data_IF_741494961783
#
_entry.id   IF_741494961783
#
_cell.length_a   1.000
_cell.length_b   1.000
_cell.length_c   1.000
_cell.angle_alpha   90.00
_cell.angle_beta   90.00
_cell.angle_gamma   90.00
#
_symmetry.space_group_name_H-M   'P 1'
#
loop_
_entity.id
_entity.type
_entity.pdbx_description
1 polymer ?
#
# COMPACT_ATOMS: atom_id res chain seq x y z
N UNK A 1 -5.57 22.58 29.85
CA UNK A 1 -4.55 22.43 28.45
C UNK A 1 -4.69 21.60 27.24
N UNK A 2 -5.04 22.23 26.23
CA UNK A 2 -5.74 21.18 25.00
C UNK A 2 -4.34 20.68 24.17
N UNK A 3 -2.80 21.05 24.17
CA UNK A 3 -1.77 20.22 23.96
C UNK A 3 -1.19 19.17 24.75
N UNK A 4 -1.71 19.74 25.93
CA UNK A 4 -1.52 17.99 26.84
C UNK A 4 -2.57 17.45 27.03
N UNK A 5 -3.95 17.17 26.70
CA UNK A 5 -4.81 16.54 26.34
C UNK A 5 -4.46 15.94 25.15
N UNK A 6 -3.97 16.52 24.32
CA UNK A 6 -3.56 15.81 22.81
C UNK A 6 -2.69 15.11 22.51
N UNK A 7 -1.48 15.24 23.35
CA UNK A 7 -0.52 14.52 23.58
C UNK A 7 -0.13 13.32 24.63
N UNK A 8 -1.60 13.63 25.52
CA UNK A 8 -1.82 12.14 26.27
C UNK A 8 -2.80 10.94 25.46
N UNK A 9 -3.62 11.92 24.73
CA UNK A 9 -4.61 10.91 23.58
C UNK A 9 -3.50 10.45 22.19
N UNK A 10 -2.41 11.21 21.58
CA UNK A 10 -1.60 10.62 20.75
C UNK A 10 -0.43 9.39 21.45
N UNK A 11 -0.19 9.66 22.70
CA UNK A 11 0.53 8.63 23.55
C UNK A 11 -0.03 6.90 24.09
N UNK A 12 -1.75 7.72 24.60
CA UNK A 12 -2.43 6.66 24.50
C UNK A 12 -2.54 5.52 23.14
N UNK A 13 -2.73 6.24 22.14
CA UNK A 13 -2.71 5.74 20.36
C UNK A 13 -1.68 4.54 20.31
N UNK A 14 -0.36 5.53 20.44
CA UNK A 14 0.78 4.90 20.28
C UNK A 14 1.16 3.80 21.30
N UNK A 15 0.90 3.70 22.71
CA UNK A 15 0.50 2.33 23.37
C UNK A 15 -0.26 1.24 23.07
N UNK A 16 -1.22 1.57 22.92
CA UNK A 16 -2.25 1.22 22.26
C UNK A 16 -1.66 0.03 20.90
N UNK A 17 -1.48 0.72 20.35
CA UNK A 17 -0.81 0.13 18.98
C UNK A 17 0.56 -0.90 19.06
N UNK A 18 1.30 -0.37 19.64
CA UNK A 18 2.67 -0.88 20.74
C UNK A 18 2.25 -2.23 21.17
N UNK A 19 1.26 -2.06 21.69
CA UNK A 19 0.81 -4.07 22.58
C UNK A 19 0.19 -4.96 21.69
N UNK A 20 -0.61 -4.35 20.28
CA UNK A 20 -0.74 -5.07 19.04
C UNK A 20 0.18 -5.67 18.41
N UNK A 21 1.54 -5.07 18.52
CA UNK A 21 3.16 -5.42 18.04
C UNK A 21 3.34 -4.82 17.37
N UNK A 22 2.96 -3.48 16.88
CA UNK A 22 3.23 -2.35 15.70
C UNK A 22 4.69 -1.87 15.71
N UNK A 23 5.24 -1.95 15.50
CA UNK A 23 7.04 -1.44 15.79
C UNK A 23 6.66 0.36 15.92
N UNK A 24 7.41 1.11 16.25
CA UNK A 24 7.54 2.46 16.26
C UNK A 24 7.67 3.26 14.99
N UNK A 25 8.88 2.25 14.27
CA UNK A 25 8.86 2.62 12.78
C UNK A 25 7.82 2.10 11.99
N UNK A 26 6.47 1.57 12.47
CA UNK A 26 5.49 1.60 11.70
C UNK A 26 4.78 2.83 12.05
N UNK A 27 4.92 3.55 12.90
CA UNK A 27 3.84 4.59 13.10
C UNK A 27 4.70 6.06 13.10
N UNK A 28 4.00 6.58 11.90
CA UNK A 28 4.16 7.97 11.41
C UNK A 28 3.28 9.05 11.92
N UNK A 29 3.84 10.25 12.58
CA UNK A 29 2.90 11.44 12.83
C UNK A 29 2.77 12.42 11.18
N UNK A 30 2.14 12.24 10.66
CA UNK A 30 2.09 12.98 9.41
C UNK A 30 1.12 14.31 9.09
N UNK A 31 0.35 14.42 10.38
CA UNK A 31 0.36 16.07 10.39
C UNK A 31 0.20 16.13 11.90
N UNK A 32 0.49 17.82 12.50
CA UNK A 32 -0.15 18.56 13.85
C UNK A 32 -0.80 19.61 13.46
N UNK A 33 -2.24 19.99 13.93
CA UNK A 33 -2.30 20.83 13.47
C UNK A 33 -2.74 22.03 14.66
N UNK A 34 -3.51 22.97 14.78
CA UNK A 34 -3.42 23.48 16.18
C UNK A 34 -4.77 24.81 15.61
N UNK A 35 -5.71 24.66 15.70
CA UNK A 35 -6.47 25.86 14.87
C UNK A 35 -7.74 26.38 16.03
N UNK A 36 -7.74 27.60 16.34
CA UNK A 36 -8.66 28.50 17.04
C UNK A 36 -10.44 28.02 16.65
N UNK A 37 -10.79 27.65 17.98
CA UNK A 37 -12.50 28.11 18.13
C UNK A 37 -12.88 28.91 17.57
N UNK A 38 -14.09 29.25 16.92
CA UNK A 38 -14.57 30.58 17.46
C UNK A 38 -16.31 30.40 16.74
N UNK A 39 -16.56 31.10 18.10
CA UNK A 39 -18.22 31.45 18.07
C UNK A 39 -18.35 33.06 17.27
N UNK A 40 -19.62 32.48 16.38
CA UNK A 40 -20.18 33.62 15.56
C UNK A 40 -21.39 34.61 16.08
N UNK A 41 -22.38 34.38 17.32
CA UNK A 41 -23.38 34.63 17.91
C UNK A 41 -23.74 36.03 17.73
N UNK A 42 -22.41 36.51 18.31
CA UNK A 42 -22.99 38.14 18.78
C UNK A 42 -22.18 38.86 17.17
N UNK A 43 -22.17 38.31 16.21
CA UNK A 43 -21.77 39.03 14.47
C UNK A 43 -20.31 39.47 14.75
N UNK A 44 -19.69 39.04 16.00
CA UNK A 44 -17.78 39.54 15.68
C UNK A 44 -17.65 38.28 16.22
N UNK A 45 -16.38 37.75 15.69
CA UNK A 45 -16.11 36.13 15.70
C UNK A 45 -15.11 36.46 17.39
N UNK A 46 -15.43 35.54 18.28
CA UNK A 46 -14.76 35.27 19.50
C UNK A 46 -14.16 33.94 19.58
N UNK A 47 -12.89 33.84 19.74
CA UNK A 47 -11.87 32.35 20.14
C UNK A 47 -12.52 31.85 21.79
N UNK A 48 -13.61 31.20 21.39
CA UNK A 48 -13.81 30.26 22.52
C UNK A 48 -13.10 29.10 23.26
N UNK A 49 -12.07 28.68 22.04
CA UNK A 49 -11.21 27.45 22.29
C UNK A 49 -10.02 27.53 21.64
N UNK A 50 -9.34 26.04 21.46
CA UNK A 50 -8.65 26.04 20.21
C UNK A 50 -8.53 24.32 20.55
N UNK A 51 -8.54 24.16 19.22
CA UNK A 51 -8.53 22.11 18.83
C UNK A 51 -7.14 21.86 18.21
N UNK A 52 -6.88 21.06 18.64
CA UNK A 52 -5.65 19.89 18.24
C UNK A 52 -6.13 18.60 17.45
N UNK A 53 -5.31 18.93 15.82
CA UNK A 53 -5.68 18.14 15.51
C UNK A 53 -3.98 16.64 15.34
N UNK A 54 -4.32 15.61 15.49
CA UNK A 54 -2.70 15.05 14.77
C UNK A 54 -2.98 14.25 13.61
N UNK A 55 -2.98 13.63 13.14
CA UNK A 55 -2.78 12.81 11.80
C UNK A 55 -1.62 11.59 11.91
N UNK A 56 -1.55 10.28 11.98
CA UNK A 56 -1.02 9.18 11.98
C UNK A 56 -1.05 8.29 11.01
N UNK A 57 0.40 8.10 10.10
CA UNK A 57 0.11 6.98 9.33
C UNK A 57 1.02 5.36 9.85
N UNK A 58 -0.19 4.14 9.93
CA UNK A 58 0.43 3.08 10.73
C UNK A 58 0.21 2.23 9.71
N UNK A 59 1.67 1.38 9.73
CA UNK A 59 1.87 0.53 8.68
C UNK A 59 1.54 -0.41 9.48
N UNK A 60 0.64 -1.77 8.77
CA UNK A 60 0.50 -2.98 9.83
C UNK A 60 1.03 -4.31 8.84
N UNK A 61 1.81 -4.78 8.96
CA UNK A 61 2.41 -5.97 7.95
C UNK A 61 1.43 -7.10 8.25
N UNK A 62 1.15 -7.48 9.15
CA UNK A 62 0.25 -8.66 9.68
C UNK A 62 -1.29 -8.38 9.40
N UNK A 63 -1.82 -8.73 8.42
CA UNK A 63 -3.22 -8.59 7.68
C UNK A 63 -4.19 -9.13 8.79
N UNK A 64 -4.09 -10.16 9.35
CA UNK A 64 -5.13 -10.32 10.58
C UNK A 64 -5.13 -9.36 11.68
N UNK A 65 -3.88 -8.57 11.86
CA UNK A 65 -4.10 -7.77 12.76
C UNK A 65 -4.71 -5.89 12.24
N UNK A 66 -5.28 -6.55 10.93
CA UNK A 66 -6.01 -4.97 10.77
C UNK A 66 -6.44 -4.26 11.52
N UNK A 67 -8.02 -5.40 11.53
CA UNK A 67 -9.25 -5.03 12.63
C UNK A 67 -8.73 -4.51 13.70
N UNK A 68 -8.05 -5.32 14.40
CA UNK A 68 -7.52 -5.27 15.95
C UNK A 68 -7.18 -3.50 16.03
N UNK A 69 -6.09 -3.06 14.95
CA UNK A 69 -5.38 -1.78 15.42
C UNK A 69 -6.35 -0.37 14.84
N UNK A 70 -7.91 -1.25 14.22
CA UNK A 70 -8.94 -0.30 13.66
C UNK A 70 -9.49 0.01 15.02
N UNK A 71 -9.98 -0.97 15.49
CA UNK A 71 -10.90 -1.01 16.51
C UNK A 71 -9.94 -0.21 18.13
N UNK A 72 -8.57 -0.44 17.98
CA UNK A 72 -7.54 -0.12 19.55
C UNK A 72 -7.89 1.26 19.36
N UNK A 73 -7.88 2.16 17.54
CA UNK A 73 -7.36 3.34 17.52
C UNK A 73 -8.63 4.10 17.89
N UNK A 74 -9.61 3.42 17.47
CA UNK A 74 -10.84 3.80 18.09
C UNK A 74 -11.03 4.48 19.57
N UNK A 75 -10.78 2.74 20.36
CA UNK A 75 -10.90 2.89 21.54
C UNK A 75 -9.49 4.75 22.77
N UNK A 76 -8.59 4.02 21.57
CA UNK A 76 -7.52 5.17 21.84
C UNK A 76 -8.06 6.46 21.37
N UNK A 77 -8.82 6.54 21.35
CA UNK A 77 -9.84 7.83 20.75
C UNK A 77 -9.16 8.66 19.74
N UNK A 78 -8.90 8.57 18.57
CA UNK A 78 -8.99 8.31 16.95
C UNK A 78 -10.96 8.79 16.66
N UNK A 79 -10.82 9.75 16.03
CA UNK A 79 -12.14 9.99 15.44
C UNK A 79 -12.81 10.06 14.17
N UNK A 80 -10.97 9.71 12.88
CA UNK A 80 -11.03 9.66 11.70
C UNK A 80 -10.19 8.40 11.94
N UNK A 81 -10.87 7.12 11.48
CA UNK A 81 -10.29 6.13 10.94
C UNK A 81 -10.66 5.42 9.46
N UNK A 82 -9.98 5.76 8.60
CA UNK A 82 -10.02 5.62 6.97
C UNK A 82 -9.36 6.41 6.23
N UNK A 83 -8.83 5.46 5.36
CA UNK A 83 -7.96 5.49 4.33
C UNK A 83 -7.21 4.43 4.12
N UNK A 84 -7.37 2.78 3.61
CA UNK A 84 -6.78 1.47 4.01
C UNK A 84 -6.35 1.84 2.46
N UNK A 85 -4.87 1.47 2.37
CA UNK A 85 -4.29 1.29 1.13
C UNK A 85 -3.61 0.24 1.52
N UNK A 86 -3.33 -0.72 0.55
CA UNK A 86 -2.94 -2.06 0.65
C UNK A 86 -1.51 -1.71 -0.51
N UNK A 87 -0.61 -2.15 0.41
CA UNK A 87 1.23 -1.89 -0.81
C UNK A 87 1.71 -3.44 -0.80
N UNK A 88 2.32 -3.46 -1.59
CA UNK A 88 3.75 -4.90 -1.29
C UNK A 88 4.90 -4.01 -1.41
N UNK A 89 5.47 -4.63 -0.12
CA UNK A 89 6.84 -3.44 0.78
C UNK A 89 8.40 -3.81 -0.59
N UNK A 90 8.93 -2.74 -0.67
CA UNK A 90 9.94 -2.84 -1.31
C UNK A 90 11.06 -4.41 -1.19
N UNK A 91 11.15 -4.84 -0.26
CA UNK A 91 11.36 -6.29 -0.42
C UNK A 91 10.77 -7.24 -1.12
N UNK A 92 9.82 -7.24 -1.26
CA UNK A 92 8.52 -8.55 -1.49
C UNK A 92 9.02 -7.96 -3.50
N UNK A 93 8.39 -6.37 -3.41
CA UNK A 93 8.51 -6.16 -4.82
C UNK A 93 9.45 -6.54 -5.93
N UNK A 94 10.73 -5.92 -5.02
CA UNK A 94 11.98 -5.96 -5.41
C UNK A 94 12.65 -7.69 -5.82
N UNK A 95 12.29 -8.89 -5.11
CA UNK A 95 12.15 -9.67 -5.05
C UNK A 95 11.24 -10.32 -6.22
N UNK A 96 10.16 -9.93 -6.13
CA UNK A 96 9.21 -10.53 -7.20
C UNK A 96 9.70 -9.98 -8.65
N UNK A 97 10.00 -8.90 -8.82
CA UNK A 97 10.71 -8.03 -9.95
C UNK A 97 11.77 -8.65 -10.11
N UNK A 98 12.77 -9.15 -9.40
CA UNK A 98 13.98 -10.59 -10.07
C UNK A 98 13.43 -11.60 -10.72
N UNK A 99 12.46 -11.97 -10.18
CA UNK A 99 11.88 -13.70 -10.13
C UNK A 99 11.10 -13.29 -11.46
N UNK A 100 10.29 -12.35 -12.51
CA UNK A 100 9.87 -12.05 -13.33
C UNK A 100 10.70 -11.55 -14.68
N UNK A 101 11.75 -11.39 -14.31
CA UNK A 101 13.06 -10.62 -14.97
C UNK A 101 13.40 -11.96 -15.52
N UNK A 102 13.69 -13.31 -14.75
CA UNK A 102 14.32 -14.45 -14.92
C UNK A 102 13.42 -14.91 -15.78
N UNK A 103 12.28 -14.76 -15.83
CA UNK A 103 11.31 -15.77 -16.84
C UNK A 103 10.87 -14.78 -17.89
N UNK A 104 10.99 -13.40 -18.25
CA UNK A 104 10.51 -12.58 -19.12
C UNK A 104 12.03 -12.51 -20.29
N UNK A 105 12.71 -12.93 -19.47
CA UNK A 105 14.51 -13.42 -20.35
C UNK A 105 14.03 -14.79 -21.06
N UNK A 106 14.04 -15.54 -19.99
CA UNK A 106 14.06 -16.78 -20.50
C UNK A 106 12.73 -17.21 -21.71
N UNK A 107 11.47 -16.83 -22.04
CA UNK A 107 10.23 -16.82 -22.23
C UNK A 107 10.98 -15.93 -23.99
N UNK A 108 11.44 -14.76 -23.78
CA UNK A 108 12.08 -13.93 -24.79
C UNK A 108 13.47 -14.50 -25.80
N UNK A 109 13.94 -15.70 -25.11
CA UNK A 109 15.14 -16.67 -25.85
C UNK A 109 13.92 -18.05 -26.30
N UNK A 110 13.45 -18.33 -25.49
CA UNK A 110 12.47 -19.83 -26.05
C UNK A 110 11.72 -19.04 -27.69
N UNK A 111 11.12 -17.97 -27.39
CA UNK A 111 10.59 -17.51 -28.84
C UNK A 111 11.52 -16.87 -29.61
N UNK A 112 12.54 -16.42 -29.63
CA UNK A 112 13.45 -15.98 -30.35
C UNK A 112 13.56 -17.23 -31.22
N UNK A 113 14.29 -18.29 -30.52
CA UNK A 113 15.04 -19.50 -30.91
C UNK A 113 13.69 -20.65 -31.80
N UNK A 114 12.39 -20.11 -31.84
CA UNK A 114 11.26 -20.74 -32.01
C UNK A 114 10.96 -20.45 -33.91
N UNK A 115 11.53 -18.57 -32.99
CA UNK A 115 11.38 -17.80 -34.69
C UNK A 115 12.46 -17.75 -35.63
N UNK A 116 13.56 -17.78 -35.10
CA UNK A 116 14.89 -18.40 -36.27
C UNK A 116 14.42 -19.88 -36.81
N UNK A 117 14.19 -20.92 -36.21
CA UNK A 117 13.97 -22.27 -36.54
C UNK A 117 13.04 -21.92 -37.71
N UNK A 118 11.80 -21.31 -37.36
CA UNK A 118 10.57 -21.20 -38.44
C UNK A 118 11.36 -20.61 -39.85
N UNK A 119 12.28 -19.30 -38.99
CA UNK A 119 13.06 -18.31 -40.69
C UNK A 119 13.68 -19.13 -41.43
N UNK A 120 14.28 -20.73 -40.94
CA UNK A 120 15.45 -21.31 -41.44
C UNK A 120 16.77 -20.32 -41.16
N UNK A 121 16.81 -19.96 -40.04
CA UNK A 121 18.03 -19.22 -39.78
C UNK A 121 18.66 -19.55 -38.77
N UNK A 122 20.06 -19.52 -38.21
CA UNK A 122 20.30 -19.61 -36.61
C UNK A 122 20.11 -18.26 -35.55
N UNK A 123 20.52 -18.65 -34.39
CA UNK A 123 19.91 -17.77 -33.61
C UNK A 123 21.29 -17.42 -33.05
N UNK A 124 21.82 -16.04 -33.09
CA UNK A 124 23.59 -15.43 -32.58
C UNK A 124 23.50 -14.55 -31.13
N UNK A 125 24.40 -13.99 -30.91
CA UNK A 125 24.59 -13.22 -29.70
C UNK A 125 23.58 -12.39 -29.56
N UNK A 126 23.40 -12.29 -28.47
CA UNK A 126 21.93 -11.39 -27.75
C UNK A 126 23.17 -9.55 -28.41
N UNK A 127 21.96 -8.79 -28.73
CA UNK A 127 22.66 -7.45 -29.23
C UNK A 127 22.81 -6.24 -28.58
N UNK A 128 21.28 -6.22 -27.50
CA UNK A 128 20.33 -5.35 -27.06
C UNK A 128 19.81 -6.13 -26.30
N UNK A 129 19.72 -5.52 -24.65
CA UNK A 129 18.47 -5.93 -23.97
C UNK A 129 18.02 -4.87 -23.53
N UNK A 130 16.56 -4.60 -23.36
CA UNK A 130 16.22 -3.62 -22.93
C UNK A 130 14.77 -4.29 -22.12
N UNK A 131 14.25 -3.62 -20.90
CA UNK A 131 13.56 -3.46 -19.71
C UNK A 131 12.75 -2.76 -20.07
N UNK A 132 11.21 -2.98 -19.97
CA UNK A 132 10.31 -1.79 -19.60
C UNK A 132 9.55 -2.26 -18.19
N UNK A 133 9.01 -1.40 -17.25
CA UNK A 133 8.57 -1.70 -16.02
C UNK A 133 7.20 -0.98 -16.33
N UNK A 134 6.03 -1.45 -16.00
CA UNK A 134 5.00 -0.67 -15.35
C UNK A 134 4.53 -0.84 -14.19
N UNK A 135 4.28 0.22 -13.88
CA UNK A 135 4.02 0.66 -12.22
C UNK A 135 2.99 -0.87 -11.68
N UNK A 136 3.45 -1.38 -10.04
CA UNK A 136 2.31 -2.40 -10.26
C UNK A 136 0.60 -2.15 -10.34
N UNK A 137 -0.25 -2.50 -10.43
CA UNK A 137 -1.49 -2.42 -10.30
C UNK A 137 -2.13 -3.33 -9.76
N UNK A 138 -2.73 -2.89 -8.59
CA UNK A 138 -3.64 -3.55 -7.71
C UNK A 138 -5.22 -3.72 -8.39
N UNK A 139 -5.44 -5.10 -8.49
CA UNK A 139 -6.38 -5.52 -8.87
C UNK A 139 -7.48 -5.83 -7.69
N UNK A 140 -8.72 -5.54 -7.85
CA UNK A 140 -9.63 -6.04 -6.59
C UNK A 140 -10.40 -7.06 -6.54
N UNK A 141 -10.03 -7.78 -6.03
CA UNK A 141 -10.51 -9.44 -5.62
C UNK A 141 -12.00 -9.35 -6.26
N UNK A 142 -13.19 -8.61 -6.15
CA UNK A 142 -14.43 -8.19 -6.19
C UNK A 142 -14.37 -8.85 -8.17
N UNK A 143 -13.83 -8.73 -8.62
CA UNK A 143 -13.71 -8.98 -10.07
C UNK A 143 -13.97 -10.31 -10.81
N UNK A 144 -13.18 -11.11 -9.78
CA UNK A 144 -12.90 -12.75 -10.12
C UNK A 144 -14.61 -13.44 -9.71
N UNK A 145 -15.21 -13.55 -8.43
CA UNK A 145 -15.75 -13.92 -7.83
C UNK A 145 -17.34 -13.37 -7.55
N UNK A 146 -18.53 -13.13 -8.56
CA UNK A 146 -19.48 -12.60 -8.55
C UNK A 146 -20.28 -13.51 -8.03
N UNK A 147 -20.40 -14.04 -6.82
CA UNK A 147 -21.41 -15.01 -6.32
C UNK A 147 -22.05 -14.84 -4.94
N UNK A 148 -23.29 -14.50 -5.12
CA UNK A 148 -24.46 -14.15 -3.92
C UNK A 148 -23.83 -14.75 -2.38
N UNK A 149 -24.54 -13.64 -1.37
CA UNK A 149 -24.92 -13.84 -0.42
C UNK A 149 -25.23 -13.41 0.99
N UNK A 150 -25.92 -12.42 1.46
CA UNK A 150 -25.55 -11.91 2.84
C UNK A 150 -25.68 -12.58 3.84
N UNK A 151 -25.20 -11.53 5.38
CA UNK A 151 -24.99 -11.24 6.35
C UNK A 151 -24.21 -9.61 6.58
N UNK A 152 -24.46 -8.68 7.28
CA UNK A 152 -24.21 -8.01 7.17
C UNK A 152 -22.27 -8.31 8.16
N UNK A 153 -21.26 -8.83 7.50
CA UNK A 153 -20.54 -8.79 8.55
C UNK A 153 -19.38 -7.53 8.68
N UNK A 154 -18.91 -7.22 9.98
CA UNK A 154 -17.78 -6.85 10.02
C UNK A 154 -17.35 -6.35 8.91
N UNK A 155 -16.90 -5.15 8.29
CA UNK A 155 -16.13 -5.00 6.78
C UNK A 155 -15.03 -5.49 6.79
N UNK A 156 -14.56 -6.74 6.31
CA UNK A 156 -13.49 -7.49 6.30
C UNK A 156 -12.85 -6.95 5.55
N UNK A 157 -11.37 -6.47 5.49
CA UNK A 157 -10.82 -5.61 4.66
C UNK A 157 -9.55 -6.48 3.81
N UNK A 158 -10.05 -6.55 2.41
CA UNK A 158 -9.05 -7.70 1.87
C UNK A 158 -8.30 -7.08 0.80
N UNK A 159 -7.04 -7.62 0.98
CA UNK A 159 -5.62 -7.01 0.11
C UNK A 159 -6.49 -6.56 -1.09
N UNK A 160 -6.81 -7.50 -1.69
CA UNK A 160 -6.90 -7.92 -3.25
C UNK A 160 -5.77 -9.08 -4.20
N UNK A 161 -5.50 -8.74 -4.99
CA UNK A 161 -4.28 -9.43 -5.83
C UNK A 161 -3.38 -7.73 -6.10
N UNK A 162 -2.05 -7.89 -6.10
CA UNK A 162 -1.19 -7.32 -6.42
C UNK A 162 -0.09 -7.75 -7.86
N UNK A 163 -0.34 -7.12 -9.18
CA UNK A 163 0.04 -8.03 -10.40
C UNK A 163 1.38 -7.51 -10.64
N UNK A 164 2.46 -8.28 -10.65
CA UNK A 164 4.03 -7.23 -11.04
C UNK A 164 4.51 -7.85 -11.97
N UNK A 165 4.27 -7.30 -13.36
CA UNK A 165 4.79 -7.79 -14.75
C UNK A 165 5.84 -6.59 -15.09
N UNK A 166 6.94 -7.26 -15.69
CA UNK A 166 7.83 -6.58 -16.59
C UNK A 166 7.68 -7.19 -18.32
N UNK A 167 8.45 -6.34 -19.02
CA UNK A 167 8.21 -6.27 -20.53
C UNK A 167 9.78 -6.27 -21.07
N UNK A 168 10.06 -8.08 -21.67
CA UNK A 168 11.87 -7.37 -21.69
C UNK A 168 11.85 -7.73 -23.28
N UNK A 169 12.49 -6.74 -23.83
CA UNK A 169 13.18 -6.71 -25.18
C UNK A 169 14.31 -7.44 -25.64
N UNK A 170 14.60 -8.29 -26.45
CA UNK A 170 15.91 -8.87 -26.50
C UNK A 170 16.10 -9.11 -28.09
N UNK A 171 17.30 -8.29 -28.40
CA UNK A 171 17.63 -8.15 -29.95
C UNK A 171 18.55 -9.21 -30.46
N UNK A 172 18.61 -10.26 -30.59
CA UNK A 172 20.02 -10.84 -31.62
C UNK A 172 20.36 -10.93 -33.15
N UNK A 173 21.77 -11.16 -32.97
CA UNK A 173 21.96 -11.68 -34.15
C UNK A 173 21.67 -12.77 -34.71
N UNK A 174 21.85 -12.68 -36.16
CA UNK A 174 21.03 -14.04 -36.98
C UNK A 174 21.87 -14.64 -37.79
N UNK A 175 22.08 -16.08 -38.10
CA UNK A 175 23.48 -15.81 -39.36
C UNK A 175 22.53 -17.46 -39.98
#
# INVERSE_FOLDING_TARGET
DVQKQASTKSKNLVDALKKLGIDDKQIKTTAYNVYPEYNYESGTPRITGYKVSSSYEVTVKDFDKVNDVLVEAVNAGAKVVGNISFEVNDESEKKLLDEAREEAVKEAKEKAQSLAKAAGVSLGKILNISESQHAPEIVPIALREAGVGGTEPQPEITPGETEISVVVSISFEIR
#
